data_IF_646476355359
#
_entry.id   IF_646476355359
#
_cell.length_a   1.000
_cell.length_b   1.000
_cell.length_c   1.000
_cell.angle_alpha   90.00
_cell.angle_beta   90.00
_cell.angle_gamma   90.00
#
_symmetry.space_group_name_H-M   'P 1'
#
loop_
_entity.id
_entity.type
_entity.pdbx_description
1 polymer ?
#
# COMPACT_ATOMS: atom_id res chain seq x y z
N UNK A 1 -6.14 14.95 7.88
CA UNK A 1 -6.93 13.83 7.17
C UNK A 1 -6.68 12.72 7.71
N UNK A 2 -6.84 11.47 8.33
CA UNK A 2 -7.20 10.43 8.67
C UNK A 2 -6.84 9.52 8.06
N UNK A 3 -5.84 8.71 7.54
CA UNK A 3 -5.54 7.40 6.30
C UNK A 3 -6.47 6.44 6.63
N UNK A 4 -7.54 6.28 6.10
CA UNK A 4 -8.30 5.12 6.25
C UNK A 4 -7.70 3.71 5.92
N UNK A 5 -7.93 2.80 6.19
CA UNK A 5 -7.14 1.73 5.83
C UNK A 5 -8.37 1.15 5.04
N UNK A 6 -7.96 0.35 3.60
CA UNK A 6 -8.67 -0.03 2.72
C UNK A 6 -8.59 -1.60 2.73
N UNK A 7 -9.44 -2.40 2.93
CA UNK A 7 -9.46 -3.75 3.12
C UNK A 7 -10.27 -4.46 2.26
N UNK A 8 -9.11 -5.35 1.40
CA UNK A 8 -9.98 -5.85 0.66
C UNK A 8 -9.67 -7.53 0.56
N UNK A 9 -10.41 -8.43 0.39
CA UNK A 9 -10.62 -9.82 0.38
C UNK A 9 -11.17 -10.52 -0.54
N UNK A 10 -10.87 -11.30 -1.89
CA UNK A 10 -10.91 -12.34 -2.74
C UNK A 10 -11.31 -13.51 -2.47
N UNK A 11 -11.08 -13.81 -1.38
CA UNK A 11 -10.86 -15.39 -1.49
C UNK A 11 -9.42 -16.17 -0.66
N UNK A 12 -9.32 -17.43 -0.60
CA UNK A 12 -7.81 -17.98 -0.26
C UNK A 12 -7.02 -18.20 -1.53
N UNK A 13 -6.17 -17.59 -1.09
CA UNK A 13 -4.73 -17.45 -2.41
C UNK A 13 -4.03 -19.18 -2.06
N UNK A 14 -4.03 -19.60 -2.74
CA UNK A 14 -2.85 -20.99 -2.74
C UNK A 14 -1.38 -20.72 -2.81
N UNK A 15 -0.34 -20.83 -1.75
CA UNK A 15 0.80 -20.35 -1.35
C UNK A 15 1.55 -20.30 -2.93
N UNK A 16 1.12 -21.03 -4.33
CA UNK A 16 1.87 -21.36 -5.59
C UNK A 16 1.61 -19.86 -6.34
N UNK A 17 0.68 -19.49 -5.42
CA UNK A 17 0.01 -18.04 -7.03
C UNK A 17 0.16 -17.07 -5.72
N UNK A 18 0.09 -15.79 -6.73
CA UNK A 18 0.44 -14.22 -6.66
C UNK A 18 -1.24 -13.77 -7.34
N UNK A 19 -1.56 -12.23 -6.43
CA UNK A 19 -2.97 -12.11 -7.07
C UNK A 19 -2.36 -10.54 -7.07
N UNK A 20 -3.02 -9.42 -8.06
CA UNK A 20 -2.79 -8.49 -7.87
C UNK A 20 -3.62 -7.14 -7.22
N UNK A 21 -3.14 -6.33 -6.50
CA UNK A 21 -3.96 -5.53 -6.15
C UNK A 21 -3.83 -4.15 -6.12
N UNK A 22 -4.89 -3.25 -6.97
CA UNK A 22 -5.14 -1.83 -7.22
C UNK A 22 -5.66 -1.39 -6.78
N UNK A 23 -4.97 0.07 -5.98
CA UNK A 23 -6.17 0.83 -5.20
C UNK A 23 -5.51 1.82 -6.18
N UNK A 24 -6.95 3.29 -5.89
CA UNK A 24 -6.90 4.72 -6.99
C UNK A 24 -7.19 5.13 -5.06
N UNK A 25 -6.45 6.31 -5.14
CA UNK A 25 -6.55 7.39 -3.93
C UNK A 25 -6.00 9.01 -5.03
N UNK A 26 -6.13 9.81 -4.01
CA UNK A 26 -5.88 11.44 -4.59
C UNK A 26 -5.14 11.03 -3.37
N UNK A 27 -3.85 11.65 -3.91
CA UNK A 27 -2.96 12.68 -2.64
C UNK A 27 -2.74 14.12 -2.39
N UNK A 28 -2.54 14.38 -1.33
CA UNK A 28 -3.09 15.91 -0.54
C UNK A 28 -2.00 16.77 -1.72
N UNK A 29 -2.32 17.87 -1.72
CA UNK A 29 -2.20 18.83 -2.49
C UNK A 29 -1.25 19.85 -2.22
N UNK A 30 -0.92 19.70 -0.72
CA UNK A 30 0.70 19.93 0.06
C UNK A 30 1.80 19.72 -0.24
N UNK A 31 1.83 18.04 -0.59
CA UNK A 31 2.85 17.23 -0.31
C UNK A 31 3.80 17.71 -0.92
N UNK A 32 5.35 18.24 -0.53
CA UNK A 32 6.17 18.79 -1.35
C UNK A 32 7.12 17.85 -2.43
N UNK A 33 7.58 17.75 -3.62
CA UNK A 33 8.27 17.43 -4.14
C UNK A 33 9.71 16.51 -3.78
N UNK A 34 9.72 15.29 -4.47
CA UNK A 34 11.27 14.98 -3.97
C UNK A 34 11.11 14.27 -2.38
N UNK A 35 9.50 14.32 -1.87
CA UNK A 35 9.78 13.24 -0.94
C UNK A 35 9.25 12.01 -1.24
N UNK A 36 9.53 10.94 0.03
CA UNK A 36 9.06 9.47 -0.45
C UNK A 36 7.90 9.62 0.73
N UNK A 37 6.88 9.14 -0.20
CA UNK A 37 5.73 8.06 0.40
C UNK A 37 5.95 7.18 0.09
N UNK A 38 5.60 6.76 1.68
CA UNK A 38 5.37 5.15 2.25
C UNK A 38 4.17 4.39 2.19
N UNK A 39 3.90 3.22 1.46
CA UNK A 39 2.73 2.98 1.75
C UNK A 39 3.14 1.60 2.47
N UNK A 40 2.44 1.38 3.52
CA UNK A 40 2.70 0.34 4.79
C UNK A 40 1.97 -0.61 3.93
N UNK A 41 2.10 -2.59 4.16
CA UNK A 41 1.25 -2.97 3.42
C UNK A 41 1.49 -4.58 4.76
N UNK A 42 -0.35 -4.76 5.05
CA UNK A 42 -0.35 -5.43 5.91
C UNK A 42 -1.34 -7.09 5.28
N UNK A 43 -0.70 -8.08 5.18
CA UNK A 43 -1.40 -9.48 4.15
C UNK A 43 -1.50 -10.28 5.39
N UNK A 44 -2.35 -10.62 5.68
CA UNK A 44 -3.34 -11.64 6.57
C UNK A 44 -4.40 -12.73 5.24
N UNK A 45 -3.23 -13.94 6.00
CA UNK A 45 -3.54 -15.02 5.82
C UNK A 45 -3.80 -16.25 6.35
N UNK A 46 -4.98 -16.59 6.87
CA UNK A 46 -5.74 -18.15 7.69
C UNK A 46 -5.13 -17.37 8.90
N UNK A 47 -5.25 -16.25 8.90
CA UNK A 47 -4.75 -16.36 10.86
C UNK A 47 -3.09 -16.01 11.01
N UNK A 48 -2.39 -15.50 9.90
CA UNK A 48 -1.18 -15.41 10.26
C UNK A 48 -1.30 -14.13 8.93
N UNK A 49 -0.04 -12.86 9.40
CA UNK A 49 0.07 -11.78 8.70
C UNK A 49 1.48 -11.63 9.12
N UNK A 50 1.98 -11.22 7.35
CA UNK A 50 2.98 -10.23 7.09
C UNK A 50 2.72 -9.39 6.91
N UNK A 51 4.13 -8.16 7.21
CA UNK A 51 3.93 -6.63 8.34
C UNK A 51 5.16 -6.30 6.75
N UNK A 52 5.03 -5.49 5.98
CA UNK A 52 5.50 -4.99 5.00
C UNK A 52 5.91 -3.58 5.50
N UNK A 53 6.22 -3.12 6.59
CA UNK A 53 6.24 -1.99 7.00
C UNK A 53 7.74 -1.01 7.72
N UNK A 54 8.88 -1.76 7.71
CA UNK A 54 10.34 -1.57 7.49
C UNK A 54 11.15 -2.69 7.02
N UNK A 55 11.53 -2.24 5.47
CA UNK A 55 10.96 -1.07 4.88
C UNK A 55 10.00 -1.27 4.08
N UNK A 56 9.07 0.11 4.25
CA UNK A 56 7.50 -0.56 3.13
C UNK A 56 8.09 0.12 2.36
N UNK A 57 7.59 -0.38 1.16
CA UNK A 57 7.10 0.35 -0.16
C UNK A 57 6.92 1.62 -0.29
N UNK A 58 7.70 2.29 -1.32
CA UNK A 58 7.77 3.90 -1.11
C UNK A 58 7.81 4.71 -2.86
N UNK A 59 7.27 5.78 -2.72
CA UNK A 59 7.25 6.00 -4.21
C UNK A 59 7.82 7.52 -4.08
N UNK A 60 8.63 8.20 -4.92
CA UNK A 60 9.22 9.11 -4.54
C UNK A 60 7.82 10.48 -5.70
N UNK A 61 7.71 11.31 -4.91
CA UNK A 61 7.12 12.31 -5.43
C UNK A 61 7.68 13.20 -6.40
N UNK A 62 7.31 12.95 -7.37
CA UNK A 62 7.97 13.62 -8.82
C UNK A 62 7.11 15.02 -9.18
N UNK A 63 7.61 16.34 -9.33
CA UNK A 63 7.12 17.77 -9.31
C UNK A 63 5.89 17.55 -10.04
N UNK A 64 5.00 18.44 -9.86
CA UNK A 64 3.75 18.83 -10.98
C UNK A 64 4.93 19.01 -11.99
N UNK A 65 4.05 18.91 -13.11
CA UNK A 65 4.92 19.78 -14.49
C UNK A 65 4.10 20.55 -14.94
#
# INVERSE_FOLDING_TARGET
>A
MPIEPADWSGGSLPDEFHDEFVFRGTLAADLTAGQKLYFPVVQECHGAADRWIDPAPGIKLLPKK
#
